data_IF_051875396867
#
_entry.id   IF_051875396867
#
_cell.length_a   1.000
_cell.length_b   1.000
_cell.length_c   1.000
_cell.angle_alpha   90.00
_cell.angle_beta   90.00
_cell.angle_gamma   90.00
#
_symmetry.space_group_name_H-M   'P 1'
#
loop_
_entity.id
_entity.type
_entity.pdbx_description
1 polymer ?
#
# COMPACT_ATOMS: atom_id res chain seq x y z
N UNK A 1 55.63 19.57 19.51
CA UNK A 1 54.52 19.54 19.67
C UNK A 1 53.73 19.19 18.34
N UNK A 2 53.14 17.79 18.86
CA UNK A 2 52.02 17.35 17.42
C UNK A 2 50.73 17.86 17.55
N UNK A 3 50.73 18.08 16.50
CA UNK A 3 49.44 18.64 15.72
C UNK A 3 48.37 17.23 15.71
N UNK A 4 47.02 17.66 16.54
CA UNK A 4 45.92 16.51 16.93
C UNK A 4 45.54 16.91 15.38
N UNK A 5 45.59 15.47 14.77
CA UNK A 5 44.76 15.60 13.62
C UNK A 5 43.11 15.43 13.84
N UNK A 6 42.03 16.28 13.47
CA UNK A 6 40.74 16.15 13.29
C UNK A 6 40.25 14.89 12.68
N UNK A 7 39.68 14.10 13.79
CA UNK A 7 38.78 12.69 12.87
C UNK A 7 38.05 13.30 12.53
N UNK A 8 37.26 13.41 10.96
CA UNK A 8 36.25 14.53 10.45
C UNK A 8 35.83 13.25 10.07
N UNK A 9 34.95 12.42 10.94
CA UNK A 9 34.13 11.22 10.53
C UNK A 9 32.83 11.77 10.56
N UNK A 10 32.54 12.45 10.04
CA UNK A 10 31.07 12.60 9.70
C UNK A 10 30.65 12.17 8.13
N UNK A 11 29.86 10.98 8.03
CA UNK A 11 29.35 10.20 7.32
C UNK A 11 27.98 10.56 7.14
N UNK A 12 27.84 11.56 5.94
CA UNK A 12 26.76 12.36 5.18
C UNK A 12 25.70 10.98 5.03
N UNK A 13 24.88 11.01 5.39
CA UNK A 13 23.91 9.51 4.88
C UNK A 13 23.13 10.64 3.60
N UNK A 14 23.27 10.53 3.02
CA UNK A 14 22.54 11.50 1.63
C UNK A 14 22.58 10.80 0.41
N UNK A 15 23.31 10.19 0.01
CA UNK A 15 23.89 9.67 -1.21
C UNK A 15 23.81 8.19 -1.33
N UNK A 16 23.00 7.19 -0.19
CA UNK A 16 23.36 5.99 -1.08
C UNK A 16 21.73 5.00 -0.61
N UNK A 17 21.48 5.51 -1.68
CA UNK A 17 20.07 5.55 -1.58
C UNK A 17 19.38 5.14 -3.29
N UNK A 18 20.23 6.22 -4.17
CA UNK A 18 20.20 6.05 -5.40
C UNK A 18 19.57 4.77 -6.55
N UNK A 19 20.87 3.94 -5.85
CA UNK A 19 20.70 2.95 -7.09
C UNK A 19 21.09 1.51 -6.68
N UNK A 20 20.02 0.91 -5.35
CA UNK A 20 19.80 -0.06 -5.54
C UNK A 20 18.59 -0.51 -6.77
N UNK A 21 19.47 -0.82 -7.78
CA UNK A 21 18.09 -1.74 -9.12
C UNK A 21 17.88 -3.04 -8.34
N UNK A 22 16.60 -2.46 -7.89
CA UNK A 22 15.48 -3.27 -7.35
C UNK A 22 14.08 -3.31 -7.96
N UNK A 23 13.62 -4.26 -8.29
CA UNK A 23 12.48 -4.73 -9.03
C UNK A 23 11.34 -4.30 -7.84
N UNK A 24 11.22 -3.15 -7.27
CA UNK A 24 10.15 -2.61 -6.28
C UNK A 24 10.32 -1.45 -6.48
N UNK A 25 8.94 -0.23 -6.93
CA UNK A 25 8.64 0.49 -7.50
C UNK A 25 9.45 1.91 -6.21
N UNK A 26 10.19 2.68 -6.31
CA UNK A 26 10.47 4.09 -5.33
C UNK A 26 9.23 4.48 -4.49
N UNK A 27 8.12 3.26 -4.49
CA UNK A 27 6.76 4.10 -4.22
C UNK A 27 7.19 3.55 -2.26
N UNK A 28 7.25 4.96 -1.89
CA UNK A 28 6.98 4.79 0.21
C UNK A 28 5.92 4.39 0.58
N UNK A 29 5.94 2.57 0.52
CA UNK A 29 4.81 1.67 0.44
C UNK A 29 4.06 2.11 2.13
N UNK A 30 4.70 2.88 3.11
CA UNK A 30 4.04 3.10 4.22
C UNK A 30 3.30 4.39 4.16
N UNK A 31 3.40 5.29 3.19
CA UNK A 31 2.60 6.70 3.13
C UNK A 31 1.54 6.41 1.93
N UNK A 32 2.00 5.31 1.13
CA UNK A 32 0.92 5.13 0.16
C UNK A 32 -0.38 4.05 0.97
N UNK A 33 -0.16 2.98 1.65
CA UNK A 33 -0.89 2.47 2.79
C UNK A 33 -1.38 3.59 3.56
N UNK A 34 -1.10 4.38 3.90
CA UNK A 34 -2.08 5.18 4.93
C UNK A 34 -2.79 6.58 3.97
N UNK A 35 -2.57 6.65 2.87
CA UNK A 35 -3.50 7.35 1.76
C UNK A 35 -4.56 6.30 1.62
N UNK A 36 -4.32 5.15 1.20
CA UNK A 36 -5.61 3.83 1.13
C UNK A 36 -6.38 3.31 1.37
N UNK A 37 -5.87 3.26 2.86
CA UNK A 37 -6.57 2.87 4.75
C UNK A 37 -7.31 4.61 4.32
N UNK A 38 -7.28 5.34 4.59
CA UNK A 38 -8.06 6.71 4.26
C UNK A 38 -9.57 6.73 3.32
N UNK A 39 -8.72 6.58 1.78
CA UNK A 39 -9.74 6.38 0.90
C UNK A 39 -10.58 5.33 1.02
N UNK A 40 -10.11 3.77 1.62
CA UNK A 40 -11.23 2.99 2.21
C UNK A 40 -12.27 3.23 3.14
N UNK A 41 -11.75 4.34 4.42
CA UNK A 41 -12.66 4.75 4.66
C UNK A 41 -13.64 5.64 4.28
N UNK A 42 -13.03 6.46 3.55
CA UNK A 42 -14.17 7.59 2.92
C UNK A 42 -15.20 6.97 1.73
N UNK A 43 -14.67 5.52 1.59
CA UNK A 43 -14.89 5.10 0.41
C UNK A 43 -16.95 4.13 0.92
N UNK A 44 -16.06 3.52 2.28
CA UNK A 44 -17.07 3.31 2.95
C UNK A 44 -17.87 3.93 3.46
N UNK A 45 -18.03 4.92 4.19
CA UNK A 45 -18.91 6.69 4.26
C UNK A 45 -19.44 6.73 3.42
N UNK A 46 -19.24 7.28 2.27
CA UNK A 46 -19.77 7.34 1.12
C UNK A 46 -21.03 6.33 -0.06
N UNK A 47 -20.54 4.51 1.00
CA UNK A 47 -21.23 3.59 0.26
C UNK A 47 -20.90 3.34 -1.29
N UNK A 48 -19.66 3.56 -1.64
CA UNK A 48 -18.94 3.62 -2.68
C UNK A 48 -18.27 2.62 -3.02
N UNK A 49 -19.12 1.62 -3.38
CA UNK A 49 -18.69 -0.13 -3.04
C UNK A 49 -17.40 0.08 -4.34
N UNK A 50 -17.29 0.75 -5.51
CA UNK A 50 -16.21 0.74 -6.41
C UNK A 50 -15.17 1.30 -5.88
N UNK A 51 -14.95 2.25 -5.17
CA UNK A 51 -13.56 2.86 -4.57
C UNK A 51 -13.33 1.91 -3.25
N UNK A 52 -14.26 1.22 -2.46
CA UNK A 52 -13.79 0.34 -1.20
C UNK A 52 -13.71 -0.51 -2.00
N UNK A 53 -13.95 -1.43 -3.08
CA UNK A 53 -12.93 -2.74 -3.60
C UNK A 53 -11.54 -2.49 -4.28
N UNK A 54 -11.58 -0.94 -4.81
CA UNK A 54 -10.51 -0.60 -5.18
C UNK A 54 -9.19 -0.17 -4.22
N UNK A 55 -9.90 0.17 -3.27
CA UNK A 55 -9.10 0.57 -2.17
C UNK A 55 -8.57 -0.79 -1.50
N UNK A 56 -9.50 -1.80 -1.24
CA UNK A 56 -9.06 -2.89 -0.53
C UNK A 56 -7.71 -3.89 -1.57
N UNK A 57 -8.30 -4.04 -2.78
CA UNK A 57 -7.15 -4.81 -3.87
C UNK A 57 -5.79 -3.68 -3.90
N UNK A 58 -5.59 -2.58 -3.62
CA UNK A 58 -4.86 -1.94 -3.77
C UNK A 58 -3.54 -2.20 -2.42
N UNK A 59 -4.40 -2.23 -1.16
CA UNK A 59 -4.08 -2.80 0.16
C UNK A 59 -3.28 -3.98 -0.11
N UNK A 60 -4.04 -4.72 -0.52
CA UNK A 60 -3.69 -6.31 -0.92
C UNK A 60 -2.30 -6.33 -1.58
N UNK A 61 -2.07 -5.32 -2.77
CA UNK A 61 -1.25 -5.51 -3.32
C UNK A 61 -0.07 -4.72 -2.56
N UNK A 62 0.20 -3.96 -1.92
CA UNK A 62 1.25 -3.24 -1.03
C UNK A 62 1.69 -4.10 -0.05
N UNK A 63 0.61 -4.92 0.38
CA UNK A 63 0.82 -6.23 1.63
C UNK A 63 1.82 -7.51 1.10
N UNK A 64 1.70 -7.71 -0.14
CA UNK A 64 1.94 -8.99 -0.60
C UNK A 64 3.80 -8.16 -1.13
N UNK A 65 3.87 -7.08 -1.74
CA UNK A 65 5.07 -6.09 -1.71
C UNK A 65 5.64 -6.10 -0.41
N UNK A 66 5.34 -5.81 0.50
CA UNK A 66 6.17 -5.95 1.86
C UNK A 66 6.51 -7.32 2.15
N UNK A 67 6.09 -8.62 2.07
CA UNK A 67 6.08 -9.61 2.12
C UNK A 67 4.54 -10.39 3.33
N UNK A 68 3.78 -10.09 3.09
CA UNK A 68 2.72 -9.84 4.22
C UNK A 68 1.64 -10.88 3.27
N UNK A 69 1.96 -11.73 2.75
CA UNK A 69 1.05 -12.28 1.61
C UNK A 69 0.08 -12.66 2.26
N UNK A 70 -0.17 -13.48 3.56
CA UNK A 70 -1.56 -13.94 4.19
C UNK A 70 -2.00 -12.74 4.37
N UNK A 71 -1.89 -11.72 4.63
CA UNK A 71 -2.83 -10.00 4.78
C UNK A 71 -2.95 -9.60 3.77
N UNK A 72 -2.26 -9.62 2.62
CA UNK A 72 -2.78 -9.03 1.12
C UNK A 72 -3.79 -9.82 0.72
N UNK A 73 -3.47 -11.41 1.17
CA UNK A 73 -5.00 -12.16 0.17
C UNK A 73 -6.66 -11.83 0.83
N UNK A 74 -6.04 -11.45 2.57
CA UNK A 74 -7.00 -11.43 3.08
C UNK A 74 -7.86 -10.11 2.42
N UNK A 75 -7.33 -8.87 2.23
CA UNK A 75 -7.95 -7.54 1.54
C UNK A 75 -8.22 -8.47 -0.11
N UNK A 76 -7.63 -9.31 -0.51
CA UNK A 76 -8.30 -9.42 -2.37
C UNK A 76 -9.53 -10.38 -1.99
N UNK A 77 -9.68 -10.97 -1.04
CA UNK A 77 -10.59 -11.72 -0.48
C UNK A 77 -11.71 -10.94 -0.39
N UNK A 78 -11.52 -9.95 0.20
CA UNK A 78 -13.01 -8.74 1.14
C UNK A 78 -12.98 -7.82 -0.40
N UNK A 79 -12.27 -7.62 -1.52
CA UNK A 79 -12.16 -6.68 -2.57
C UNK A 79 -13.14 -7.62 -3.53
N UNK A 80 -13.27 -8.61 -3.40
CA UNK A 80 -13.66 -10.02 -4.14
C UNK A 80 -15.07 -10.14 -4.01
N UNK A 81 -15.10 -9.87 -2.69
CA UNK A 81 -16.67 -10.56 -1.60
C UNK A 81 -17.85 -8.85 -2.24
N UNK A 82 -16.89 -7.84 -1.83
CA UNK A 82 -17.53 -6.46 -2.23
C UNK A 82 -18.35 -6.47 -3.54
N UNK A 83 -17.13 -6.78 -5.04
CA UNK A 83 -17.44 -6.85 -5.94
C UNK A 83 -18.48 -7.90 -6.09
N UNK A 84 -18.46 -9.37 -5.95
CA UNK A 84 -18.86 -10.29 -5.87
C UNK A 84 -21.15 -9.49 -5.67
N UNK A 85 -20.87 -9.05 -4.12
CA UNK A 85 -22.13 -8.63 -3.65
C UNK A 85 -23.30 -7.56 -4.22
N UNK A 86 -22.12 -6.45 -5.40
CA UNK A 86 -22.62 -5.19 -6.11
C UNK A 86 -22.59 -5.68 -7.03
N UNK A 87 -21.95 -6.46 -8.01
CA UNK A 87 -22.03 -6.87 -9.43
C UNK A 87 -23.09 -7.90 -10.35
N UNK A 88 -23.38 -8.59 -9.04
CA UNK A 88 -24.00 -9.80 -9.13
C UNK A 88 -25.63 -9.65 -8.42
N UNK A 89 -25.81 -8.35 -7.68
CA UNK A 89 -26.99 -8.52 -6.94
C UNK A 89 -28.19 -7.60 -7.71
N UNK A 90 -27.65 -6.82 -8.84
CA UNK A 90 -28.83 -5.98 -9.46
C UNK A 90 -29.59 -7.31 -10.62
N UNK A 91 -28.59 -8.60 -10.49
CA UNK A 91 -29.72 -9.32 -11.66
C UNK A 91 -30.55 -10.19 -10.86
N UNK A 92 -31.22 -10.00 -9.20
CA UNK A 92 -32.07 -10.48 -8.19
C UNK A 92 -33.34 -9.43 -8.54
N UNK A 93 -33.68 -8.45 -8.54
CA UNK A 93 -34.60 -7.47 -8.42
C UNK A 93 -35.67 -7.85 -9.08
N UNK A 94 -36.02 -8.99 -10.36
CA UNK A 94 -36.99 -9.74 -10.64
C UNK A 94 -37.27 -10.74 -10.98
N UNK A 95 -37.64 -11.16 -9.48
CA UNK A 95 -38.63 -12.55 -9.58
C UNK A 95 -39.46 -12.41 -8.12
#
# INVERSE_FOLDING_TARGET
>A
MTKKRKDNRYVYITERTKYLHHTIPPIDTVVEEDKIRKNLILAKEAGNWKLEAQALMQLGQILKWRGQEEQGKAYQIQASSVLRAHTFAADNEYN
#
